data_IF_381365602360
#
_entry.id   IF_381365602360
#
_cell.length_a   1.000
_cell.length_b   1.000
_cell.length_c   1.000
_cell.angle_alpha   90.00
_cell.angle_beta   90.00
_cell.angle_gamma   90.00
#
_symmetry.space_group_name_H-M   'P 1'
#
loop_
_entity.id
_entity.type
_entity.pdbx_description
1 polymer ?
#
# COMPACT_ATOMS: atom_id res chain seq x y z
N UNK A 1 10.55 23.00 -25.04
CA UNK A 1 11.32 21.79 -23.94
C UNK A 1 11.27 20.60 -24.70
N UNK A 2 11.83 19.97 -25.31
CA UNK A 2 12.40 18.13 -25.63
C UNK A 2 12.36 17.49 -24.85
N UNK A 3 10.85 16.98 -25.04
CA UNK A 3 10.16 15.79 -23.93
C UNK A 3 11.91 14.40 -24.08
N UNK A 4 12.43 14.75 -23.02
CA UNK A 4 13.11 13.55 -23.02
C UNK A 4 12.28 12.59 -22.32
N UNK A 5 12.55 11.23 -23.22
CA UNK A 5 12.03 10.17 -23.29
C UNK A 5 12.95 9.17 -22.37
N UNK A 6 13.22 9.22 -20.86
CA UNK A 6 14.55 8.12 -20.39
C UNK A 6 13.65 6.41 -20.30
N UNK A 7 14.10 5.75 -21.55
CA UNK A 7 14.29 4.47 -21.63
C UNK A 7 14.76 3.46 -20.94
N UNK A 8 14.29 3.03 -19.78
CA UNK A 8 14.81 1.54 -19.00
C UNK A 8 14.65 1.06 -19.66
N UNK A 9 15.69 0.16 -19.93
CA UNK A 9 15.72 -1.40 -20.71
C UNK A 9 15.71 -2.25 -19.09
N UNK A 10 14.87 -2.88 -18.98
CA UNK A 10 14.62 -3.99 -17.72
C UNK A 10 15.02 -5.69 -18.65
N UNK A 11 16.31 -6.10 -18.73
CA UNK A 11 16.16 -7.19 -19.34
C UNK A 11 16.08 -8.84 -18.39
N UNK A 12 15.60 -9.74 -19.23
CA UNK A 12 14.79 -10.91 -18.57
C UNK A 12 15.79 -11.64 -17.62
N UNK A 13 17.03 -11.57 -18.24
CA UNK A 13 18.26 -12.30 -17.73
C UNK A 13 18.81 -11.51 -16.68
N UNK A 14 18.27 -10.97 -15.69
CA UNK A 14 18.77 -9.44 -14.83
C UNK A 14 20.10 -8.85 -14.83
N UNK A 15 20.17 -8.99 -16.28
CA UNK A 15 21.78 -8.58 -16.38
C UNK A 15 22.06 -7.56 -16.26
N UNK A 16 21.23 -6.30 -16.31
CA UNK A 16 21.02 -4.34 -15.85
C UNK A 16 21.83 -4.51 -14.69
N UNK A 17 22.62 -3.28 -14.91
CA UNK A 17 23.30 -3.19 -14.09
C UNK A 17 22.32 -2.44 -12.80
N UNK A 18 21.10 -1.70 -13.08
CA UNK A 18 20.20 -1.27 -12.05
C UNK A 18 19.24 -2.76 -11.02
N UNK A 19 19.47 -3.81 -11.97
CA UNK A 19 18.64 -5.13 -11.53
C UNK A 19 19.60 -5.63 -10.30
N UNK A 20 20.94 -5.55 -10.44
CA UNK A 20 21.76 -6.37 -10.30
C UNK A 20 22.58 -5.50 -8.63
N UNK A 21 22.52 -4.17 -8.76
CA UNK A 21 22.96 -3.29 -7.87
C UNK A 21 22.96 -4.10 -6.44
N UNK A 22 21.51 -4.70 -5.87
CA UNK A 22 20.86 -5.10 -4.44
C UNK A 22 22.38 -6.18 -4.26
N UNK A 23 22.48 -7.12 -5.51
CA UNK A 23 23.28 -7.99 -4.99
C UNK A 23 25.06 -7.88 -4.57
N UNK A 24 25.30 -6.74 -5.29
CA UNK A 24 26.82 -5.93 -4.83
C UNK A 24 27.29 -5.65 -3.79
N UNK A 25 28.09 -6.15 -3.08
CA UNK A 25 28.99 -5.95 -1.53
C UNK A 25 29.09 -4.48 -1.71
N UNK A 26 29.12 -3.65 -2.58
CA UNK A 26 29.61 -2.15 -2.77
C UNK A 26 28.32 -1.67 -2.42
N UNK A 27 26.98 -2.01 -2.92
CA UNK A 27 25.98 -1.06 -2.42
C UNK A 27 25.20 -1.32 -0.87
N UNK A 28 26.45 -1.86 -0.12
CA UNK A 28 26.49 -2.18 1.06
C UNK A 28 27.55 -1.54 2.30
N UNK A 29 28.69 -0.73 1.33
CA UNK A 29 29.95 -0.68 1.79
C UNK A 29 30.25 0.65 1.08
N UNK A 30 30.92 0.67 -0.03
CA UNK A 30 31.22 1.92 -0.40
C UNK A 30 29.80 2.92 -1.13
N UNK A 31 28.96 2.64 -1.27
CA UNK A 31 27.88 3.37 -1.36
C UNK A 31 27.40 3.77 0.11
N UNK A 32 27.32 3.28 1.01
CA UNK A 32 27.34 4.30 2.34
C UNK A 32 28.88 5.12 2.61
N UNK A 33 29.73 4.96 2.45
CA UNK A 33 31.04 5.71 2.89
C UNK A 33 31.11 6.65 1.76
N UNK A 34 31.31 6.67 0.48
CA UNK A 34 31.39 7.62 0.11
C UNK A 34 30.04 8.29 -0.85
N UNK A 35 29.04 8.02 -0.30
CA UNK A 35 28.11 8.78 -0.69
C UNK A 35 27.06 9.50 0.87
N UNK A 36 27.08 8.51 0.93
CA UNK A 36 25.87 8.85 2.42
C UNK A 36 26.45 9.90 3.57
N UNK A 37 27.25 9.18 4.01
CA UNK A 37 28.12 9.71 5.27
C UNK A 37 28.94 10.74 4.38
N UNK A 38 30.06 10.75 3.55
CA UNK A 38 30.43 11.85 2.95
C UNK A 38 29.78 13.04 2.58
N UNK A 39 28.27 12.95 2.18
CA UNK A 39 27.19 13.81 1.97
C UNK A 39 27.17 14.51 3.51
N UNK A 40 26.93 13.74 4.86
CA UNK A 40 26.51 14.35 5.92
C UNK A 40 28.25 15.35 6.45
N UNK A 41 28.95 14.98 6.06
CA UNK A 41 30.49 15.41 6.55
C UNK A 41 30.44 16.38 5.79
N UNK A 42 30.55 16.52 4.67
CA UNK A 42 30.85 17.71 4.05
C UNK A 42 29.55 18.78 4.32
N UNK A 43 28.65 18.57 4.49
CA UNK A 43 27.60 19.33 5.16
C UNK A 43 27.73 19.87 6.42
N UNK A 44 28.42 19.11 7.15
CA UNK A 44 28.68 19.68 8.57
C UNK A 44 29.71 20.57 8.61
N UNK A 45 30.96 20.24 7.81
CA UNK A 45 32.00 20.37 7.60
C UNK A 45 31.94 21.78 7.09
N UNK A 46 30.88 21.98 6.32
CA UNK A 46 30.94 23.37 5.92
C UNK A 46 29.74 24.37 6.45
N UNK A 47 28.82 23.85 6.72
CA UNK A 47 27.45 24.70 7.75
C UNK A 47 27.33 24.04 9.23
N UNK A 48 27.87 23.59 10.01
CA UNK A 48 27.73 22.98 10.91
C UNK A 48 26.69 22.59 11.35
N UNK A 49 26.15 22.06 10.19
CA UNK A 49 24.92 21.17 10.33
C UNK A 49 24.48 20.28 8.82
N UNK A 50 23.68 19.75 9.10
CA UNK A 50 23.57 18.24 7.82
C UNK A 50 21.80 19.42 7.31
N UNK A 51 22.23 20.02 5.91
CA UNK A 51 21.33 21.18 5.07
C UNK A 51 20.05 20.00 5.17
N UNK A 52 19.24 20.50 5.36
CA UNK A 52 17.70 20.10 5.06
C UNK A 52 17.47 19.68 3.60
N UNK A 53 18.01 20.01 2.74
CA UNK A 53 17.76 19.52 1.03
C UNK A 53 19.08 18.29 1.30
N UNK A 54 19.71 17.99 1.88
CA UNK A 54 20.97 16.84 2.26
C UNK A 54 20.36 16.04 2.88
N UNK A 55 18.91 16.51 3.86
CA UNK A 55 18.39 14.78 4.56
C UNK A 55 17.68 14.93 3.57
N UNK A 56 17.08 15.56 2.73
CA UNK A 56 16.13 14.93 1.45
C UNK A 56 16.61 14.21 0.73
N UNK A 57 17.72 14.55 0.42
CA UNK A 57 18.70 13.23 -0.70
C UNK A 57 18.43 12.27 0.02
N UNK A 58 19.29 12.15 1.05
CA UNK A 58 19.33 11.00 2.37
C UNK A 58 18.01 9.91 2.01
N UNK A 59 16.76 10.60 2.63
CA UNK A 59 16.23 10.03 2.79
C UNK A 59 15.32 9.24 1.99
N UNK A 60 15.38 9.97 0.37
CA UNK A 60 15.06 10.11 -1.05
C UNK A 60 16.25 8.48 -1.12
N UNK A 61 17.00 8.41 -0.86
CA UNK A 61 18.27 7.13 -0.99
C UNK A 61 17.92 6.29 -0.50
N UNK A 62 17.84 6.43 1.05
CA UNK A 62 18.01 5.64 1.95
C UNK A 62 16.06 4.47 1.93
N UNK A 63 15.10 5.55 1.82
CA UNK A 63 13.74 5.00 1.72
C UNK A 63 13.34 3.46 1.07
N UNK A 64 14.29 3.31 0.02
CA UNK A 64 14.36 2.28 -0.29
C UNK A 64 15.50 0.87 -0.15
N UNK A 65 16.08 1.15 0.64
CA UNK A 65 17.21 0.35 1.08
C UNK A 65 16.40 0.01 2.77
N UNK A 66 15.67 0.84 3.17
CA UNK A 66 14.82 0.56 4.62
C UNK A 66 14.34 -0.90 4.76
N UNK A 67 13.53 -0.81 3.76
CA UNK A 67 12.28 -1.21 2.93
C UNK A 67 12.15 -2.44 2.17
N UNK A 68 13.90 -3.39 1.97
CA UNK A 68 14.16 -4.48 1.35
C UNK A 68 14.87 -5.53 1.95
N UNK A 69 14.58 -6.43 2.17
CA UNK A 69 15.77 -7.24 2.83
C UNK A 69 17.03 -7.75 1.88
N UNK A 70 18.26 -7.32 2.74
CA UNK A 70 19.43 -7.89 2.68
C UNK A 70 19.79 -9.04 1.82
N UNK A 71 20.21 -8.97 0.63
CA UNK A 71 20.10 -10.48 0.12
C UNK A 71 21.42 -11.23 0.64
N UNK A 72 21.00 -13.07 0.90
CA UNK A 72 21.87 -13.88 1.64
C UNK A 72 23.08 -13.58 1.13
N UNK A 73 23.47 -13.59 0.22
CA UNK A 73 25.06 -13.36 -0.55
C UNK A 73 25.58 -12.50 0.19
N UNK A 74 25.26 -11.79 0.99
CA UNK A 74 26.18 -10.88 2.10
C UNK A 74 26.01 -10.88 3.04
N UNK A 75 27.23 -11.27 3.59
CA UNK A 75 28.28 -11.29 4.57
C UNK A 75 27.44 -10.91 6.43
N UNK A 76 27.40 -11.33 6.94
CA UNK A 76 26.29 -10.89 8.62
C UNK A 76 27.25 -9.66 9.28
N UNK A 77 29.03 -10.07 9.01
CA UNK A 77 29.42 -8.44 9.09
C UNK A 77 29.14 -7.29 8.50
N UNK A 78 29.07 -7.67 7.17
CA UNK A 78 28.81 -6.18 6.82
C UNK A 78 27.17 -5.98 6.33
N UNK A 79 26.33 -6.99 6.89
CA UNK A 79 25.11 -6.54 7.09
C UNK A 79 24.73 -5.58 8.31
N UNK A 80 25.90 -6.02 9.38
CA UNK A 80 25.70 -5.38 10.44
C UNK A 80 26.01 -4.22 10.42
N UNK A 81 27.08 -3.91 9.92
CA UNK A 81 27.77 -2.62 9.31
C UNK A 81 27.26 -1.52 8.87
N UNK A 82 26.40 -2.34 8.28
CA UNK A 82 25.66 -1.45 6.73
C UNK A 82 24.62 -0.99 8.04
N UNK A 83 23.54 -1.78 8.37
CA UNK A 83 22.82 -1.57 9.63
C UNK A 83 22.64 -0.28 10.30
N UNK A 84 23.90 -0.60 10.94
CA UNK A 84 24.24 0.69 12.32
C UNK A 84 24.83 1.75 11.27
N UNK A 85 25.20 1.72 10.33
CA UNK A 85 25.39 3.02 9.60
C UNK A 85 24.36 4.15 9.09
N UNK A 86 23.21 2.94 8.95
CA UNK A 86 22.04 3.51 8.01
C UNK A 86 21.31 4.43 9.39
N UNK A 87 20.94 3.18 10.31
CA UNK A 87 20.33 4.14 11.54
C UNK A 87 21.11 5.11 12.07
N UNK A 88 22.31 5.02 12.06
CA UNK A 88 22.71 6.40 12.83
C UNK A 88 23.19 7.66 11.92
N UNK A 89 22.54 7.49 10.12
CA UNK A 89 22.65 8.61 9.48
C UNK A 89 21.06 9.12 9.73
N UNK A 90 20.11 8.14 9.71
CA UNK A 90 18.54 8.17 10.47
C UNK A 90 18.29 9.11 11.63
N UNK A 91 19.06 8.27 12.83
CA UNK A 91 19.16 9.68 13.73
C UNK A 91 19.55 11.42 13.74
N UNK A 92 20.78 11.43 12.59
CA UNK A 92 20.91 13.08 12.31
C UNK A 92 19.89 13.26 11.48
N UNK A 93 18.74 12.99 11.38
CA UNK A 93 17.77 13.40 10.08
C UNK A 93 16.98 14.18 11.32
N UNK A 94 16.39 15.39 10.51
CA UNK A 94 15.08 15.58 11.36
C UNK A 94 14.25 15.06 10.71
N UNK A 95 13.02 15.05 11.81
CA UNK A 95 11.66 15.13 11.64
C UNK A 95 10.76 15.06 10.48
N UNK A 96 10.83 16.63 10.79
CA UNK A 96 10.49 17.59 9.42
C UNK A 96 10.76 16.87 8.30
N UNK A 97 11.85 16.09 8.14
CA UNK A 97 12.49 16.12 7.00
C UNK A 97 11.36 14.62 6.43
N UNK A 98 11.77 13.46 7.08
CA UNK A 98 11.12 12.38 7.97
C UNK A 98 9.76 12.29 7.14
N UNK A 99 8.60 13.66 7.85
CA UNK A 99 7.34 13.58 7.75
C UNK A 99 7.02 14.00 6.38
N UNK A 100 7.59 15.36 5.57
CA UNK A 100 7.39 15.99 4.97
C UNK A 100 7.99 15.45 3.88
N UNK A 101 8.72 14.08 3.64
CA UNK A 101 9.01 13.64 2.25
C UNK A 101 8.16 13.24 1.51
N UNK A 102 8.22 13.76 0.06
CA UNK A 102 7.22 13.49 -0.80
C UNK A 102 7.62 11.96 -1.11
N UNK A 103 6.54 11.37 -1.89
CA UNK A 103 6.53 9.66 -2.34
C UNK A 103 7.26 9.09 -1.66
N UNK A 104 7.13 8.99 -0.07
CA UNK A 104 7.17 8.14 1.05
C UNK A 104 6.10 7.59 1.58
N UNK A 105 5.80 6.45 1.17
CA UNK A 105 4.57 5.54 2.27
C UNK A 105 4.43 6.20 3.93
N UNK A 106 3.10 5.95 4.55
CA UNK A 106 3.21 5.97 5.84
C UNK A 106 3.86 4.75 6.65
N UNK A 107 3.70 3.70 5.61
CA UNK A 107 4.45 2.19 6.57
C UNK A 107 6.08 2.73 6.79
N UNK A 108 6.63 3.37 5.80
CA UNK A 108 8.19 3.96 5.39
C UNK A 108 8.49 4.76 6.25
N UNK A 109 7.75 6.10 6.45
CA UNK A 109 7.84 7.18 7.38
C UNK A 109 7.38 6.55 8.94
N UNK A 110 6.88 6.03 9.31
CA UNK A 110 6.93 5.46 10.62
C UNK A 110 8.17 4.36 11.25
N UNK A 111 8.23 3.24 9.98
CA UNK A 111 9.98 2.96 10.00
C UNK A 111 11.23 3.72 10.61
N UNK A 112 10.52 4.72 9.42
CA UNK A 112 12.39 5.58 9.87
C UNK A 112 12.63 6.16 10.83
N UNK A 113 10.69 6.43 12.05
CA UNK A 113 10.92 7.24 13.24
C UNK A 113 11.41 6.40 14.00
N UNK A 114 10.44 4.88 14.13
CA UNK A 114 11.48 3.85 14.73
C UNK A 114 12.58 3.79 15.07
N UNK A 115 13.52 3.70 14.14
CA UNK A 115 15.09 3.71 13.72
C UNK A 115 15.59 4.61 14.18
N UNK A 116 14.85 5.61 14.20
CA UNK A 116 15.48 7.21 14.38
C UNK A 116 15.10 7.01 16.22
N UNK A 117 14.39 6.62 16.60
CA UNK A 117 14.16 7.07 18.31
C UNK A 117 14.28 5.69 18.90
N UNK A 118 15.02 4.48 18.19
CA UNK A 118 14.90 2.98 18.73
C UNK A 118 13.49 2.45 18.95
N UNK A 119 12.66 2.87 19.09
CA UNK A 119 11.17 2.80 18.95
C UNK A 119 10.67 3.41 18.75
N UNK A 120 8.76 3.17 18.23
CA UNK A 120 8.25 4.35 17.55
C UNK A 120 7.60 5.10 18.85
N UNK A 121 7.84 6.38 18.93
CA UNK A 121 7.16 7.26 20.22
C UNK A 121 6.16 6.96 20.03
N UNK A 122 5.13 6.06 20.42
CA UNK A 122 3.60 5.74 20.42
C UNK A 122 2.95 7.41 21.27
N UNK A 123 3.30 7.85 22.43
CA UNK A 123 2.70 8.85 22.63
C UNK A 123 2.67 9.98 22.12
N UNK A 124 3.72 10.14 20.91
CA UNK A 124 3.64 11.56 20.18
C UNK A 124 2.47 10.63 18.69
N UNK A 125 2.29 10.16 18.71
CA UNK A 125 1.68 9.52 17.37
C UNK A 125 0.26 9.56 17.86
N UNK A 126 -0.49 9.92 17.06
CA UNK A 126 -1.74 10.85 16.88
C UNK A 126 -2.88 9.95 15.69
N UNK A 127 -3.82 9.31 15.73
CA UNK A 127 -4.26 9.26 14.49
C UNK A 127 -6.30 9.61 14.57
N UNK A 128 -6.26 10.27 13.65
CA UNK A 128 -7.83 10.86 13.60
C UNK A 128 -8.07 11.05 12.18
N UNK A 129 -9.18 11.43 11.69
CA UNK A 129 -9.77 11.61 10.59
C UNK A 129 -8.95 10.86 9.04
N UNK A 130 -8.89 9.83 9.05
CA UNK A 130 -8.13 8.69 8.50
C UNK A 130 -6.80 9.60 8.25
N UNK A 131 -6.08 10.40 9.23
CA UNK A 131 -4.85 10.57 8.87
C UNK A 131 -3.81 9.91 10.39
N UNK A 132 -2.59 9.95 10.18
CA UNK A 132 -1.13 10.20 10.93
C UNK A 132 -0.49 11.49 11.06
N UNK A 133 -0.30 11.52 12.35
CA UNK A 133 0.16 12.85 13.17
C UNK A 133 1.39 11.97 13.92
N UNK A 134 2.46 13.32 13.61
CA UNK A 134 3.42 12.84 14.94
C UNK A 134 3.90 14.33 15.19
N UNK A 135 3.97 14.46 16.29
CA UNK A 135 4.13 15.81 17.33
C UNK A 135 3.44 16.49 16.72
N UNK A 136 1.76 16.61 16.63
CA UNK A 136 1.24 17.43 16.03
C UNK A 136 1.03 18.20 14.29
N UNK A 137 1.95 17.14 13.57
CA UNK A 137 2.15 17.28 12.36
C UNK A 137 1.82 15.75 11.16
N UNK A 138 1.16 16.27 10.63
CA UNK A 138 0.49 15.63 9.79
C UNK A 138 1.43 14.68 8.73
N UNK A 139 1.59 12.89 9.17
CA UNK A 139 2.11 12.78 8.32
C UNK A 139 2.06 11.84 6.80
N UNK A 140 0.60 11.48 7.13
CA UNK A 140 -0.04 10.96 5.65
C UNK A 140 -1.10 10.30 6.30
N UNK A 141 -1.71 10.14 5.09
CA UNK A 141 -3.16 8.89 5.42
C UNK A 141 -2.90 7.64 5.79
N UNK A 142 -3.71 6.73 6.83
CA UNK A 142 -3.57 5.49 7.39
C UNK A 142 -3.31 4.42 6.37
N UNK A 143 -4.67 4.75 5.09
CA UNK A 143 -5.08 4.08 4.04
C UNK A 143 -4.26 4.87 2.52
N UNK A 144 -4.29 4.11 1.64
CA UNK A 144 -3.57 4.53 0.78
C UNK A 144 -4.45 3.63 -0.47
N UNK A 145 -4.84 3.72 -1.81
CA UNK A 145 -5.46 3.12 -2.80
C UNK A 145 -5.03 1.67 -2.93
N UNK A 146 -3.87 1.41 -2.40
CA UNK A 146 -3.91 -0.40 -2.34
C UNK A 146 -3.95 -1.51 -1.26
N UNK A 147 -4.70 -0.43 0.00
CA UNK A 147 -4.46 -0.91 0.91
C UNK A 147 -5.65 -2.22 1.14
N UNK A 148 -6.67 -1.78 0.62
CA UNK A 148 -7.78 -2.91 0.30
C UNK A 148 -7.93 -3.74 -1.53
N UNK A 149 -8.29 -4.75 -1.18
CA UNK A 149 -8.49 -5.23 -2.55
C UNK A 149 -9.38 -6.56 -2.36
N UNK A 150 -10.38 -6.45 -3.61
CA UNK A 150 -11.34 -7.82 -3.31
C UNK A 150 -11.33 -8.78 -4.52
N UNK A 151 -10.44 -9.69 -4.18
CA UNK A 151 -9.63 -10.53 -5.59
C UNK A 151 -10.30 -11.42 -6.06
N UNK A 152 -11.83 -11.90 -5.57
CA UNK A 152 -12.79 -12.69 -5.79
C UNK A 152 -14.20 -12.28 -5.05
N UNK A 153 -15.06 -11.89 -6.14
CA UNK A 153 -16.41 -11.87 -5.86
C UNK A 153 -17.39 -12.71 -6.81
N UNK A 154 -18.46 -13.56 -6.14
CA UNK A 154 -19.41 -13.95 -6.66
C UNK A 154 -20.74 -14.03 -5.61
N UNK A 155 -21.89 -14.35 -6.07
CA UNK A 155 -23.09 -14.26 -5.85
C UNK A 155 -23.63 -15.28 -6.06
N UNK A 156 -24.35 -16.07 -4.74
CA UNK A 156 -25.31 -17.15 -5.09
C UNK A 156 -26.56 -17.29 -4.15
N UNK A 157 -27.59 -17.17 -5.04
CA UNK A 157 -29.15 -16.55 -4.51
C UNK A 157 -28.51 -15.22 -4.28
N UNK A 158 -29.06 -14.90 -2.69
CA UNK A 158 -28.60 -13.31 -2.01
C UNK A 158 -27.37 -12.95 -1.27
N UNK A 159 -26.67 -14.23 -0.95
CA UNK A 159 -25.35 -14.43 -0.67
C UNK A 159 -24.31 -14.06 -1.34
N UNK A 160 -23.62 -12.42 -1.13
CA UNK A 160 -22.41 -12.45 -1.96
C UNK A 160 -21.53 -12.90 -1.23
N UNK A 161 -20.53 -13.33 -1.83
CA UNK A 161 -19.51 -14.09 -1.18
C UNK A 161 -18.16 -13.34 -1.86
N UNK A 162 -17.13 -13.14 -0.85
CA UNK A 162 -16.04 -11.65 -1.18
C UNK A 162 -14.64 -12.32 -0.75
N UNK A 163 -13.62 -12.23 -1.06
CA UNK A 163 -12.10 -12.42 -1.04
C UNK A 163 -11.40 -11.27 -1.04
N UNK A 164 -10.05 -11.26 -0.42
CA UNK A 164 -9.49 -10.10 -1.10
C UNK A 164 -8.21 -10.20 0.10
N UNK A 165 -7.70 -9.00 0.09
CA UNK A 165 -6.82 -8.60 0.82
C UNK A 165 -6.80 -7.11 1.43
N UNK A 166 -6.15 -7.23 2.59
CA UNK A 166 -6.37 -5.69 3.26
C UNK A 166 -4.70 -5.49 3.35
N UNK A 167 -3.82 -4.76 3.23
CA UNK A 167 -2.26 -4.21 3.69
C UNK A 167 -2.43 -2.97 4.00
N UNK A 168 -1.77 -3.44 5.33
CA UNK A 168 -1.74 -1.57 6.47
C UNK A 168 0.03 -2.18 6.96
N UNK A 169 0.15 -0.59 7.40
CA UNK A 169 1.60 -0.92 8.88
C UNK A 169 1.11 -1.37 9.44
N UNK A 170 2.65 -2.36 9.73
CA UNK A 170 2.40 -3.09 10.89
C UNK A 170 1.83 -2.51 12.38
N UNK A 171 2.13 -1.19 12.42
CA UNK A 171 1.88 -0.48 13.83
C UNK A 171 0.15 -1.11 13.97
N UNK A 172 -0.20 -1.23 13.22
CA UNK A 172 -1.80 -1.18 13.27
C UNK A 172 -2.29 -2.63 13.57
N UNK A 173 -2.97 -2.89 14.49
CA UNK A 173 -3.27 -3.77 14.70
C UNK A 173 -4.70 -3.85 14.65
N UNK A 174 -5.24 -5.09 13.94
CA UNK A 174 -6.85 -5.25 13.30
C UNK A 174 -6.79 -6.82 12.53
N UNK A 175 -8.05 -7.29 13.27
CA UNK A 175 -8.08 -8.68 13.36
C UNK A 175 -10.23 -8.83 12.31
N UNK A 176 -10.65 -8.22 12.08
CA UNK A 176 -11.83 -8.54 11.69
C UNK A 176 -11.61 -7.26 9.91
N UNK A 177 -12.51 -7.52 9.21
CA UNK A 177 -13.17 -6.79 8.70
C UNK A 177 -14.37 -6.66 8.87
N UNK A 178 -15.06 -5.51 8.89
CA UNK A 178 -16.29 -4.48 9.10
C UNK A 178 -17.09 -4.31 7.55
N UNK A 179 -18.26 -5.41 7.64
CA UNK A 179 -19.16 -4.60 6.35
C UNK A 179 -20.00 -3.72 6.67
N UNK A 180 -20.59 -2.72 6.46
CA UNK A 180 -21.74 -2.10 6.64
C UNK A 180 -23.00 -2.00 5.44
N UNK A 181 -24.00 -3.01 5.57
CA UNK A 181 -25.23 -2.66 4.89
C UNK A 181 -26.24 -1.85 5.73
N UNK A 182 -26.97 -0.91 4.98
CA UNK A 182 -27.92 -0.15 5.81
C UNK A 182 -28.37 -0.88 6.51
N UNK A 183 -28.32 -0.23 7.98
CA UNK A 183 -29.01 -1.06 9.57
C UNK A 183 -27.95 -2.40 9.65
N UNK A 184 -27.27 -2.78 9.13
CA UNK A 184 -26.26 -4.10 9.64
C UNK A 184 -25.15 -4.06 9.06
N UNK A 185 -24.22 -4.71 10.52
CA UNK A 185 -22.77 -5.31 10.25
C UNK A 185 -22.91 -6.25 9.96
N UNK A 186 -21.79 -7.04 9.12
CA UNK A 186 -21.04 -8.20 8.97
C UNK A 186 -19.52 -7.78 9.55
N UNK A 187 -19.11 -9.07 10.42
CA UNK A 187 -17.92 -9.13 10.53
C UNK A 187 -17.56 -10.42 10.28
N UNK A 188 -15.89 -10.10 9.50
CA UNK A 188 -15.50 -10.98 8.62
C UNK A 188 -13.89 -11.19 9.38
N UNK A 189 -13.39 -12.47 9.97
CA UNK A 189 -12.29 -12.67 10.17
C UNK A 189 -11.05 -12.83 9.30
N UNK A 190 -10.13 -12.13 9.26
CA UNK A 190 -8.78 -11.97 8.91
C UNK A 190 -8.32 -12.97 8.91
N UNK A 191 -7.07 -13.32 8.23
CA UNK A 191 -6.41 -14.43 8.30
C UNK A 191 -4.91 -13.94 8.04
N UNK A 192 -3.76 -14.32 9.02
CA UNK A 192 -2.29 -14.03 8.42
C UNK A 192 -1.60 -14.26 6.95
N UNK A 193 -1.41 -13.63 6.00
CA UNK A 193 -0.44 -14.09 5.02
C UNK A 193 1.05 -14.23 5.25
N UNK A 194 1.89 -14.79 4.15
CA UNK A 194 3.10 -14.70 4.62
C UNK A 194 4.06 -13.94 3.55
N UNK A 195 2.68 -13.01 3.22
CA UNK A 195 3.26 -11.59 2.31
C UNK A 195 3.72 -10.99 2.75
N UNK A 196 4.29 -10.50 4.05
CA UNK A 196 4.53 -9.01 4.43
C UNK A 196 5.76 -8.76 3.91
N UNK A 197 5.63 -7.32 4.14
CA UNK A 197 7.31 -6.87 3.33
C UNK A 197 7.86 -6.61 4.58
N UNK A 198 9.16 -7.23 4.33
CA UNK A 198 10.37 -7.15 5.30
C UNK A 198 10.89 -5.81 5.45
N UNK A 199 11.55 -5.46 6.15
CA UNK A 199 12.79 -4.38 6.21
C UNK A 199 13.83 -5.05 5.85
N UNK A 200 14.70 -4.21 5.98
CA UNK A 200 16.24 -4.70 6.18
C UNK A 200 16.83 -5.28 7.44
N UNK A 201 16.09 -4.97 8.49
CA UNK A 201 16.70 -5.53 10.14
C UNK A 201 15.55 -7.13 9.85
N UNK A 202 14.75 -7.21 9.05
CA UNK A 202 13.89 -8.48 8.74
C UNK A 202 12.71 -8.10 9.60
N UNK A 203 11.86 -7.24 10.66
CA UNK A 203 11.21 -6.56 10.47
C UNK A 203 9.97 -6.52 9.49
N UNK A 204 8.71 -6.52 10.05
CA UNK A 204 7.36 -6.22 9.41
C UNK A 204 7.45 -4.94 9.35
N UNK A 205 7.23 -4.42 8.25
CA UNK A 205 7.14 -2.91 7.78
C UNK A 205 5.52 -2.89 7.70
N UNK A 206 4.61 -3.76 7.17
CA UNK A 206 3.22 -3.72 6.95
C UNK A 206 2.59 -5.46 6.77
N UNK A 207 1.36 -5.43 7.20
CA UNK A 207 0.82 -6.95 7.53
C UNK A 207 0.12 -6.80 6.54
N UNK A 208 -0.10 -8.18 5.33
CA UNK A 208 -1.13 -8.40 4.52
C UNK A 208 -1.84 -8.99 5.29
N UNK A 209 -3.07 -8.51 5.53
CA UNK A 209 -4.14 -9.99 5.72
C UNK A 209 -5.80 -10.18 4.28
N UNK A 210 -5.15 -11.90 4.79
CA UNK A 210 -6.46 -11.69 3.39
C UNK A 210 -7.56 -12.55 4.37
N UNK A 211 -8.94 -11.95 3.86
CA UNK A 211 -10.05 -12.38 4.18
C UNK A 211 -11.19 -13.04 3.26
N UNK A 212 -12.27 -13.93 3.80
CA UNK A 212 -12.87 -14.84 3.25
C UNK A 212 -14.66 -14.95 3.76
N UNK A 213 -15.42 -14.06 3.72
CA UNK A 213 -16.86 -14.31 3.87
C UNK A 213 -17.86 -14.03 2.93
N UNK A 214 -18.71 -14.16 3.42
CA UNK A 214 -20.45 -13.15 2.87
C UNK A 214 -21.09 -12.60 3.27
N UNK A 215 -22.02 -11.80 2.81
CA UNK A 215 -22.86 -11.23 3.04
C UNK A 215 -23.96 -11.31 2.11
N UNK A 216 -25.08 -11.54 3.50
CA UNK A 216 -26.34 -11.35 2.61
C UNK A 216 -27.19 -10.54 2.64
N UNK A 217 -27.70 -9.98 1.27
CA UNK A 217 -28.17 -8.83 0.16
C UNK A 217 -29.44 -8.70 0.57
N UNK A 218 -30.26 -7.68 1.38
CA UNK A 218 -31.51 -8.12 1.47
C UNK A 218 -32.48 -7.24 0.63
N UNK A 219 -31.62 -6.33 0.03
CA UNK A 219 -32.26 -5.43 -0.63
C UNK A 219 -31.76 -5.41 -2.76
N UNK A 220 -32.98 -4.91 -3.31
CA UNK A 220 -33.02 -4.46 -5.43
C UNK A 220 -31.35 -3.52 -4.99
N UNK A 221 -31.04 -3.17 -4.17
CA UNK A 221 -30.58 -1.93 -4.12
C UNK A 221 -29.44 -2.00 -2.93
N UNK A 222 -27.96 -2.45 -2.70
CA UNK A 222 -27.49 -2.64 -1.48
C UNK A 222 -25.82 -1.41 -1.83
N UNK A 223 -25.44 -0.73 -0.92
CA UNK A 223 -24.30 -0.14 -0.60
C UNK A 223 -23.70 -0.72 0.97
N UNK A 224 -22.48 -1.10 -0.01
CA UNK A 224 -21.65 -1.69 1.24
C UNK A 224 -20.27 -0.62 1.31
N UNK A 225 -19.98 -0.98 3.01
CA UNK A 225 -19.20 0.04 3.20
C UNK A 225 -18.20 -0.88 3.84
N UNK A 226 -16.72 -0.83 3.68
CA UNK A 226 -15.59 -1.71 4.67
C UNK A 226 -14.72 -0.28 5.30
N UNK A 227 -14.54 -1.56 6.65
CA UNK A 227 -13.80 -0.73 7.66
C UNK A 227 -13.37 -1.75 8.36
N UNK A 228 -12.57 -1.77 9.53
CA UNK A 228 -11.47 -2.12 10.07
C UNK A 228 -11.99 -1.27 11.57
N UNK A 229 -11.01 -1.54 12.83
CA UNK A 229 -10.95 -0.84 14.08
C UNK A 229 -10.05 -0.98 14.15
N UNK A 230 -9.12 0.59 14.85
CA UNK A 230 -8.24 0.54 15.66
C UNK A 230 -8.14 1.39 16.24
N UNK A 231 -8.13 0.77 17.53
CA UNK A 231 -8.87 1.29 18.59
C UNK A 231 -10.39 1.83 18.62
N UNK A 232 -10.75 2.92 19.03
CA UNK A 232 -12.35 3.63 18.71
C UNK A 232 -12.13 4.60 17.60
N UNK A 233 -11.59 4.19 16.64
CA UNK A 233 -11.33 4.68 15.10
C UNK A 233 -11.81 3.51 14.23
N UNK A 234 -12.32 4.09 13.82
CA UNK A 234 -12.90 3.30 12.46
C UNK A 234 -12.23 3.49 11.09
N UNK A 235 -11.61 2.76 10.28
CA UNK A 235 -10.73 3.02 9.53
C UNK A 235 -11.33 2.54 7.91
N UNK A 236 -11.75 3.42 6.93
CA UNK A 236 -12.92 3.08 6.36
C UNK A 236 -12.34 3.41 4.93
N UNK A 237 -12.50 1.54 4.64
CA UNK A 237 -11.48 1.42 3.09
C UNK A 237 -11.97 1.97 1.54
N UNK A 238 -11.43 2.20 0.64
CA UNK A 238 -12.00 2.72 -0.37
C UNK A 238 -11.63 1.00 -1.12
N UNK A 239 -12.88 0.42 -1.68
CA UNK A 239 -12.67 -0.60 -2.65
C UNK A 239 -11.92 -1.01 -3.99
N UNK A 240 -11.21 -1.77 -3.95
CA UNK A 240 -10.62 -1.81 -4.94
C UNK A 240 -11.00 -3.32 -5.60
N UNK A 241 -11.62 -3.14 -6.94
CA UNK A 241 -11.93 -4.63 -7.31
C UNK A 241 -10.67 -4.99 -8.39
N UNK A 242 -10.00 -6.36 -7.89
CA UNK A 242 -9.20 -6.61 -9.41
C UNK A 242 -9.92 -8.19 -8.99
N UNK A 243 -10.70 -9.02 -10.17
CA UNK A 243 -11.44 -10.12 -10.40
C UNK A 243 -10.55 -10.84 -11.25
N UNK A 244 -9.58 -10.04 -11.83
CA UNK A 244 -8.80 -10.81 -13.12
C UNK A 244 -7.42 -11.08 -12.95
N UNK A 245 -6.93 -11.81 -12.52
CA UNK A 245 -5.81 -12.03 -12.48
C UNK A 245 -4.70 -11.92 -13.97
N UNK A 246 -5.65 -12.03 -14.63
CA UNK A 246 -5.11 -12.24 -16.48
C UNK A 246 -4.26 -10.78 -17.04
N UNK A 247 -5.42 -9.66 -16.02
CA UNK A 247 -5.35 -8.50 -16.30
C UNK A 247 -5.46 -7.59 -15.77
N UNK A 248 -4.12 -6.90 -15.20
CA UNK A 248 -4.04 -6.09 -14.29
C UNK A 248 -5.50 -4.19 -14.38
N UNK A 249 -6.08 -4.67 -15.45
CA UNK A 249 -7.11 -3.43 -15.00
C UNK A 249 -8.44 -3.45 -13.87
N UNK A 250 -7.93 -2.34 -13.11
CA UNK A 250 -8.73 -2.30 -12.03
C UNK A 250 -10.32 -1.77 -12.45
N UNK A 251 -11.23 -3.15 -12.31
CA UNK A 251 -12.61 -2.51 -12.93
C UNK A 251 -13.33 -1.78 -11.71
N UNK A 252 -13.70 -0.89 -12.07
CA UNK A 252 -14.89 0.27 -10.85
C UNK A 252 -16.14 -0.32 -11.48
N UNK A 253 -16.14 -1.07 -12.27
CA UNK A 253 -17.89 -1.43 -12.05
C UNK A 253 -17.74 -3.10 -13.17
N UNK A 254 -18.89 -4.07 -12.96
CA UNK A 254 -18.61 -5.09 -13.37
C UNK A 254 -20.09 -5.70 -13.61
N UNK A 255 -20.43 -6.87 -14.27
CA UNK A 255 -21.64 -8.08 -13.42
C UNK A 255 -21.30 -8.89 -13.06
N UNK A 256 -22.35 -9.32 -11.82
CA UNK A 256 -21.90 -10.40 -10.92
C UNK A 256 -23.79 -10.93 -10.76
N UNK A 257 -23.95 -11.96 -12.01
CA UNK A 257 -24.92 -12.54 -11.96
C UNK A 257 -25.65 -11.56 -13.40
N UNK A 258 -27.12 -11.67 -12.11
CA UNK A 258 -28.13 -10.38 -12.57
C UNK A 258 -27.84 -9.12 -11.52
N UNK A 259 -26.71 -8.88 -11.19
CA UNK A 259 -26.40 -7.71 -10.55
C UNK A 259 -25.36 -7.00 -11.11
N UNK A 260 -25.34 -5.73 -10.74
CA UNK A 260 -24.23 -4.56 -11.08
C UNK A 260 -23.64 -4.18 -10.52
N UNK A 261 -22.08 -4.13 -9.98
CA UNK A 261 -21.90 -3.49 -9.29
C UNK A 261 -20.87 -2.46 -9.65
N UNK A 262 -20.66 -1.32 -8.93
CA UNK A 262 -19.92 0.01 -9.05
C UNK A 262 -19.69 0.52 -7.56
N UNK A 263 -18.19 1.36 -7.80
CA UNK A 263 -17.59 1.82 -6.71
C UNK A 263 -18.15 3.48 -6.57
N UNK A 264 -18.70 3.64 -5.80
CA UNK A 264 -19.29 5.17 -5.96
C UNK A 264 -18.43 5.96 -4.87
N UNK A 265 -18.53 7.27 -4.67
CA UNK A 265 -17.61 8.31 -4.07
C UNK A 265 -16.23 7.55 -3.52
N UNK A 266 -15.89 7.05 -3.93
CA UNK A 266 -14.42 5.89 -3.50
C UNK A 266 -14.27 5.41 -2.24
N UNK A 267 -15.85 5.26 -1.75
CA UNK A 267 -15.70 4.46 -0.45
C UNK A 267 -16.94 3.53 -0.37
N UNK A 268 -17.66 3.16 -1.60
CA UNK A 268 -18.90 2.29 -1.45
C UNK A 268 -18.74 1.63 -2.69
N UNK A 269 -19.10 -0.17 -2.54
CA UNK A 269 -19.38 -0.74 -3.55
C UNK A 269 -21.00 -0.90 -3.64
N UNK A 270 -21.63 -0.38 -4.56
CA UNK A 270 -23.00 -0.45 -4.90
C UNK A 270 -23.02 -1.55 -5.54
N UNK A 271 -24.16 -2.82 -5.28
CA UNK A 271 -24.23 -3.60 -5.82
C UNK A 271 -26.14 -3.14 -6.44
N UNK A 272 -26.69 -3.37 -7.34
CA UNK A 272 -27.69 -2.94 -8.27
C UNK A 272 -28.87 -4.46 -8.89
N UNK A 273 -29.91 -4.14 -8.49
CA UNK A 273 -30.59 -5.38 -9.53
C UNK A 273 -30.75 -5.02 -11.12
N UNK A 274 -29.91 -5.97 -11.90
CA UNK A 274 -29.94 -5.87 -13.18
C UNK A 274 -31.38 -6.11 -13.85
N UNK A 275 -32.54 -5.24 -13.52
CA UNK A 275 -33.75 -5.89 -14.16
C UNK A 275 -34.11 -4.64 -15.47
N UNK A 276 -33.27 -3.37 -15.43
CA UNK A 276 -33.50 -2.72 -16.81
C UNK A 276 -32.67 -3.32 -17.69
N UNK A 277 -31.55 -3.39 -17.56
CA UNK A 277 -30.55 -4.28 -18.41
C UNK A 277 -30.95 -5.31 -19.38
N UNK A 278 -31.58 -6.24 -18.13
CA UNK A 278 -31.94 -7.96 -19.13
C UNK A 278 -33.32 -6.92 -20.26
N UNK A 279 -33.84 -6.33 -20.42
CA UNK A 279 -35.11 -5.58 -21.58
C UNK A 279 -33.91 -5.01 -22.94
N UNK A 280 -32.72 -4.04 -22.23
CA UNK A 280 -31.82 -3.16 -23.66
C UNK A 280 -31.31 -4.18 -23.99
N UNK A 281 -30.53 -5.12 -23.14
CA UNK A 281 -29.73 -7.06 -23.50
C UNK A 281 -30.92 -7.81 -24.82
N UNK A 282 -31.61 -7.66 -24.13
CA UNK A 282 -32.90 -8.64 -25.31
C UNK A 282 -32.95 -7.56 -26.37
N UNK A 283 -33.44 -6.69 -26.31
CA UNK A 283 -33.85 -5.51 -27.31
C UNK A 283 -32.12 -5.52 -28.16
N UNK A 284 -31.16 -5.02 -27.85
CA UNK A 284 -30.50 -5.43 -28.91
C UNK A 284 -29.89 -6.46 -29.52
N UNK A 285 -30.04 -7.70 -28.91
CA UNK A 285 -30.20 -8.63 -29.38
C UNK A 285 -30.79 -9.05 -30.61
N UNK A 286 -32.09 -8.62 -30.33
CA UNK A 286 -33.36 -8.58 -31.58
C UNK A 286 -32.71 -7.79 -32.39
N UNK A 287 -32.27 -6.87 -32.18
CA UNK A 287 -32.20 -5.58 -33.38
C UNK A 287 -30.69 -6.25 -33.49
N UNK A 288 -29.61 -6.78 -33.32
CA UNK A 288 -28.38 -7.55 -34.37
C UNK A 288 -28.80 -8.71 -35.17
N UNK A 289 -30.07 -9.74 -34.52
CA UNK A 289 -30.31 -10.62 -35.40
C UNK A 289 -31.29 -9.92 -36.43
N UNK A 290 -32.02 -9.20 -36.38
CA UNK A 290 -32.64 -8.31 -37.17
C UNK A 290 -32.01 -7.49 -38.97
N UNK A 291 -30.55 -7.56 -37.97
CA UNK A 291 -29.72 -6.70 -38.57
C UNK A 291 -28.75 -7.59 -39.33
N UNK A 292 -28.99 -9.13 -39.01
CA UNK A 292 -28.26 -10.37 -40.35
C UNK A 292 -28.73 -11.11 -40.48
N UNK A 293 -30.20 -11.01 -40.79
CA UNK A 293 -30.93 -11.55 -41.32
C UNK A 293 -31.59 -10.59 -43.10
N UNK A 294 -30.90 -9.52 -42.78
CA UNK A 294 -31.54 -8.67 -44.16
C UNK A 294 -29.66 -7.64 -44.62
#
# INVERSE_FOLDING_TARGET
MSDCIYNIRKRSDMTSATQNKKYKVEAYTDTVKYYYEYLVELSKNKYKSILPYIQYILINAIKYRVGEEIPENISPTIKKDYQNRIINIIKQIDDDVIINTNKVVLDTKLYLLKLKYDELPKDDLEFKDGFAYFKNKKIDKIINKNSFSITNMSLKREKLWINGLIKMSSYFEFNHLYVDEVGKTYKINLLETDKNRKSFLNDDMNIIKSFSGFITLDRKKTRLMFYTKYNELDIIFKPNINIDKHNKMKKRCGILKNKIYSVKNNRTLLIEHFLLLRFVIKYLREVQMYFKKN
#
